data_IF_953809306038
#
_entry.id   IF_953809306038
#
_cell.length_a   1.000
_cell.length_b   1.000
_cell.length_c   1.000
_cell.angle_alpha   90.00
_cell.angle_beta   90.00
_cell.angle_gamma   90.00
#
_symmetry.space_group_name_H-M   'P 1'
#
loop_
_entity.id
_entity.type
_entity.pdbx_description
1 polymer ?
#
# COMPACT_ATOMS: atom_id res chain seq x y z
N UNK A 1 9.69 -9.44 -23.48
CA UNK A 1 9.36 -10.19 -22.03
C UNK A 1 8.22 -9.60 -20.99
N UNK A 2 7.60 -10.58 -20.96
CA UNK A 2 6.05 -10.71 -20.23
C UNK A 2 6.32 -9.64 -19.02
N UNK A 3 6.26 -8.27 -18.99
CA UNK A 3 6.22 -7.51 -17.95
C UNK A 3 5.01 -8.47 -16.69
N UNK A 4 5.40 -9.45 -16.00
CA UNK A 4 4.49 -9.99 -14.74
C UNK A 4 4.49 -9.19 -14.00
N UNK A 5 3.10 -8.26 -13.93
CA UNK A 5 2.64 -7.65 -13.20
C UNK A 5 3.28 -7.85 -11.08
N UNK A 6 4.47 -7.61 -11.22
CA UNK A 6 5.03 -7.63 -9.71
C UNK A 6 3.72 -6.95 -8.55
N UNK A 7 3.64 -6.73 -7.64
CA UNK A 7 2.97 -6.36 -6.36
C UNK A 7 3.89 -6.71 -5.37
N UNK A 8 4.24 -5.72 -4.43
CA UNK A 8 4.77 -5.72 -3.47
C UNK A 8 3.67 -4.91 -2.34
N UNK A 9 4.02 -5.99 -1.28
CA UNK A 9 3.17 -5.21 -0.32
C UNK A 9 4.57 -5.40 1.14
N UNK A 10 4.23 -4.15 2.01
CA UNK A 10 4.93 -3.76 3.29
C UNK A 10 3.79 -3.35 4.09
N UNK A 11 3.98 -4.47 5.13
CA UNK A 11 3.22 -3.92 6.39
C UNK A 11 4.39 -4.04 7.57
N UNK A 12 3.75 -2.61 8.14
CA UNK A 12 4.58 -1.61 9.09
C UNK A 12 3.91 -2.01 10.71
N UNK A 13 4.59 -3.51 10.94
CA UNK A 13 3.86 -3.59 11.85
C UNK A 13 4.58 -3.27 13.75
N UNK A 14 4.25 -2.99 14.77
CA UNK A 14 4.39 -2.34 16.06
C UNK A 14 5.33 -4.11 16.53
N UNK A 15 5.44 -5.19 16.61
CA UNK A 15 6.30 -6.43 16.47
C UNK A 15 7.69 -6.52 15.29
N UNK A 16 6.78 -6.53 14.03
CA UNK A 16 7.43 -6.84 13.25
C UNK A 16 7.21 -5.91 11.71
N UNK A 17 8.20 -5.78 10.83
CA UNK A 17 8.16 -5.00 9.86
C UNK A 17 8.01 -6.44 8.47
N UNK A 18 7.32 -6.93 7.43
CA UNK A 18 7.23 -7.16 6.83
C UNK A 18 7.18 -6.97 4.88
N UNK A 19 7.70 -7.64 3.75
CA UNK A 19 7.96 -7.26 2.82
C UNK A 19 7.59 -8.51 1.88
N UNK A 20 7.07 -8.15 0.83
CA UNK A 20 6.01 -9.39 0.46
C UNK A 20 6.05 -8.95 -1.09
N UNK A 21 7.23 -9.87 -1.75
CA UNK A 21 6.43 -9.65 -2.98
C UNK A 21 6.17 -10.89 -4.10
N UNK A 22 4.96 -10.69 -4.61
CA UNK A 22 4.22 -11.94 -5.27
C UNK A 22 4.25 -10.95 -7.38
N UNK A 23 2.86 -12.10 -7.30
CA UNK A 23 3.07 -11.94 -8.85
C UNK A 23 1.61 -12.64 -9.29
N UNK A 24 1.18 -12.83 -10.22
CA UNK A 24 -0.25 -13.94 -10.71
C UNK A 24 0.28 -14.84 -11.51
N UNK A 25 0.55 -16.21 -11.23
CA UNK A 25 0.40 -16.47 -11.90
C UNK A 25 -0.82 -17.37 -13.15
N UNK A 26 -0.13 -17.72 -13.87
CA UNK A 26 -0.90 -18.33 -15.34
C UNK A 26 -2.64 -18.66 -15.01
N UNK A 27 -2.78 -19.19 -13.51
CA UNK A 27 -4.08 -19.92 -13.15
C UNK A 27 -4.61 -18.41 -12.47
N UNK A 28 -4.33 -17.45 -12.70
CA UNK A 28 -5.03 -16.35 -11.53
C UNK A 28 -4.83 -16.27 -10.24
N UNK A 29 -3.75 -16.97 -9.86
CA UNK A 29 -3.20 -16.98 -8.42
C UNK A 29 -2.24 -16.02 -7.91
N UNK A 30 -1.94 -15.88 -6.59
CA UNK A 30 -0.78 -14.80 -6.19
C UNK A 30 0.38 -16.21 -6.53
N UNK A 31 1.17 -16.09 -6.42
CA UNK A 31 2.59 -16.81 -6.24
C UNK A 31 3.60 -15.68 -5.81
N UNK A 32 4.40 -16.38 -4.58
CA UNK A 32 5.32 -15.50 -3.80
C UNK A 32 6.28 -16.03 -4.60
N UNK A 33 7.51 -14.63 -4.38
CA UNK A 33 8.48 -14.60 -4.83
C UNK A 33 9.66 -14.81 -4.06
N UNK A 34 9.30 -13.72 -3.33
CA UNK A 34 10.32 -13.67 -2.46
C UNK A 34 9.66 -12.90 -0.85
N UNK A 35 10.21 -12.81 -0.10
CA UNK A 35 9.90 -12.22 1.38
C UNK A 35 10.92 -11.80 2.59
N UNK A 36 10.48 -10.51 3.28
CA UNK A 36 11.70 -10.10 3.77
C UNK A 36 11.24 -9.39 4.87
N UNK A 37 11.98 -10.02 6.38
CA UNK A 37 11.16 -9.54 7.86
C UNK A 37 12.21 -8.74 9.11
N UNK A 38 11.88 -7.71 9.39
CA UNK A 38 13.10 -7.22 10.44
C UNK A 38 11.73 -6.83 11.47
N UNK A 39 12.74 -6.86 12.98
CA UNK A 39 11.72 -6.56 13.90
C UNK A 39 11.85 -5.29 14.04
N UNK A 40 10.47 -4.72 14.87
CA UNK A 40 9.77 -2.92 14.76
C UNK A 40 10.46 -2.82 16.02
N UNK A 41 11.33 -2.12 16.05
CA UNK A 41 11.65 -1.50 17.56
C UNK A 41 11.57 0.56 17.46
N UNK A 42 11.19 0.43 16.64
CA UNK A 42 10.54 1.74 16.04
C UNK A 42 9.07 2.24 15.97
N UNK A 43 8.06 1.29 16.31
CA UNK A 43 6.72 1.53 16.49
C UNK A 43 6.22 0.90 17.25
N UNK A 44 5.17 1.85 18.23
CA UNK A 44 4.59 0.96 19.31
C UNK A 44 3.03 1.50 18.88
N UNK A 45 2.05 0.75 18.81
CA UNK A 45 0.74 1.02 19.05
C UNK A 45 0.21 1.47 17.58
N UNK A 46 1.15 1.27 16.51
CA UNK A 46 1.06 1.79 14.89
C UNK A 46 1.27 2.86 15.34
N UNK A 47 2.30 3.65 15.83
CA UNK A 47 2.97 5.00 15.94
C UNK A 47 4.51 4.71 15.66
N UNK A 48 5.00 5.30 14.57
CA UNK A 48 6.62 5.83 14.60
C UNK A 48 6.88 6.49 16.04
N UNK A 49 7.55 5.62 16.91
CA UNK A 49 7.95 6.71 17.87
C UNK A 49 9.60 6.92 17.38
N UNK A 50 10.29 6.11 16.90
CA UNK A 50 11.86 6.55 16.38
C UNK A 50 12.09 5.78 14.59
N UNK A 51 12.16 7.19 13.85
CA UNK A 51 12.07 7.06 12.16
C UNK A 51 13.38 6.63 12.47
N UNK A 52 14.25 6.62 12.64
CA UNK A 52 16.07 5.98 12.34
C UNK A 52 15.73 4.31 12.19
N UNK A 53 15.16 4.07 13.43
CA UNK A 53 14.93 2.56 13.67
C UNK A 53 14.09 2.10 12.70
N UNK A 54 13.09 2.87 12.46
CA UNK A 54 11.56 2.05 11.39
C UNK A 54 12.34 1.85 10.31
N UNK A 55 12.65 3.08 9.81
CA UNK A 55 13.53 3.11 8.47
C UNK A 55 14.47 2.13 8.22
N UNK A 56 16.01 1.46 9.18
CA UNK A 56 16.12 0.43 9.12
C UNK A 56 15.76 -0.82 9.05
N UNK A 57 14.85 -0.79 9.69
CA UNK A 57 14.08 -1.85 9.84
C UNK A 57 13.15 -2.50 8.14
N UNK A 58 12.43 -1.45 7.71
CA UNK A 58 11.88 -1.47 6.76
C UNK A 58 13.14 -1.88 5.30
N UNK A 59 14.26 -1.24 5.32
CA UNK A 59 15.38 -1.17 4.71
C UNK A 59 15.77 -3.10 4.65
N UNK A 60 16.00 -3.46 5.80
CA UNK A 60 16.11 -4.90 6.10
C UNK A 60 14.99 -5.68 5.49
N UNK A 61 13.78 -5.38 5.93
CA UNK A 61 12.92 -5.94 5.44
C UNK A 61 12.88 -6.10 3.39
N UNK A 62 12.84 -5.09 3.56
CA UNK A 62 12.62 -4.63 1.44
C UNK A 62 14.24 -5.95 1.26
N UNK A 63 15.51 -5.37 1.83
CA UNK A 63 16.72 -6.22 1.12
C UNK A 63 16.63 -7.16 0.99
N UNK A 64 16.17 -7.95 2.37
CA UNK A 64 15.80 -9.64 1.91
C UNK A 64 14.72 -10.05 1.36
N UNK A 65 13.70 -9.63 1.15
CA UNK A 65 12.52 -10.06 -0.46
C UNK A 65 13.11 -9.61 -1.11
N UNK A 66 14.28 -8.33 -1.88
CA UNK A 66 14.94 -8.62 -3.03
C UNK A 66 15.59 -9.49 -3.72
N UNK A 67 16.57 -9.78 -2.31
CA UNK A 67 17.40 -11.03 -2.18
C UNK A 67 16.59 -12.49 -2.30
N UNK A 68 16.10 -12.74 -2.09
CA UNK A 68 14.50 -13.64 -2.25
C UNK A 68 14.09 -13.84 -3.39
N UNK A 69 13.47 -12.53 -3.87
CA UNK A 69 13.05 -13.03 -5.00
C UNK A 69 13.80 -12.27 -6.34
N UNK A 70 14.58 -11.74 -6.04
CA UNK A 70 15.78 -11.38 -7.57
C UNK A 70 15.37 -10.09 -8.12
N UNK A 71 14.45 -9.18 -7.13
CA UNK A 71 13.81 -8.11 -8.09
C UNK A 71 13.96 -6.79 -7.44
N UNK A 72 14.17 -5.56 -8.17
CA UNK A 72 14.52 -4.26 -7.60
C UNK A 72 13.21 -3.84 -7.29
N UNK A 73 12.96 -3.63 -5.80
CA UNK A 73 11.74 -2.79 -5.11
C UNK A 73 11.91 -1.62 -5.32
N UNK A 74 10.90 -0.70 -6.46
CA UNK A 74 11.12 0.69 -6.22
C UNK A 74 9.74 1.11 -5.61
N UNK A 75 8.47 0.42 -6.04
CA UNK A 75 7.55 0.80 -5.51
C UNK A 75 6.45 -0.43 -4.48
N UNK A 76 5.99 0.30 -3.43
CA UNK A 76 5.35 -1.01 -2.58
C UNK A 76 3.66 -0.17 -2.16
N UNK A 77 2.95 -1.20 -1.53
CA UNK A 77 1.64 -0.71 -1.48
C UNK A 77 1.85 -1.49 0.32
N UNK A 78 1.93 -0.16 1.14
CA UNK A 78 2.07 -0.01 2.59
C UNK A 78 0.70 -0.17 3.14
N UNK A 79 0.81 -1.33 4.06
CA UNK A 79 -0.16 -1.35 5.11
C UNK A 79 0.31 -0.51 6.33
N UNK A 80 -0.71 0.21 6.71
CA UNK A 80 -0.49 0.61 8.03
C UNK A 80 -1.69 0.87 9.20
N UNK A 81 -1.43 0.97 10.50
CA UNK A 81 -2.14 0.31 10.90
C UNK A 81 -2.09 1.29 12.50
N UNK A 82 -2.90 1.96 13.47
CA UNK A 82 -3.03 2.38 14.79
C UNK A 82 -4.40 3.48 14.84
N UNK A 83 -4.46 3.64 16.33
CA UNK A 83 -6.03 3.98 16.83
C UNK A 83 -5.60 5.65 16.02
N UNK A 84 -4.97 5.70 15.36
CA UNK A 84 -4.74 7.45 15.06
C UNK A 84 -5.36 7.64 13.52
N UNK A 85 -5.44 6.53 13.11
CA UNK A 85 -6.30 6.15 11.53
C UNK A 85 -8.27 6.16 11.99
N UNK A 86 -8.69 7.35 11.30
CA UNK A 86 -10.07 7.32 11.46
C UNK A 86 -10.92 7.38 9.77
N UNK A 87 -12.27 7.10 10.06
CA UNK A 87 -12.97 6.99 8.92
C UNK A 87 -13.80 8.17 9.09
N UNK A 88 -14.84 8.83 8.28
CA UNK A 88 -16.03 9.74 8.53
C UNK A 88 -16.31 9.36 7.42
N UNK A 89 -18.14 9.38 7.55
CA UNK A 89 -18.69 8.97 6.52
C UNK A 89 -18.58 10.80 5.70
N UNK A 90 -18.56 11.23 4.80
CA UNK A 90 -19.07 12.78 3.90
C UNK A 90 -20.13 12.40 3.04
N UNK A 91 -21.09 13.39 3.26
CA UNK A 91 -21.99 13.44 2.27
C UNK A 91 -21.89 14.63 0.92
N UNK A 92 -21.42 14.80 0.15
CA UNK A 92 -21.20 15.48 -0.91
C UNK A 92 -22.38 15.44 -1.91
N UNK A 93 -22.65 16.93 -2.59
CA UNK A 93 -23.00 17.09 -3.82
C UNK A 93 -22.52 18.23 -4.35
N UNK A 94 -22.68 17.66 -6.14
CA UNK A 94 -22.75 18.47 -7.04
C UNK A 94 -23.29 19.41 -7.92
N UNK A 95 -23.40 20.47 -8.04
CA UNK A 95 -24.33 21.15 -9.02
C UNK A 95 -24.12 20.89 -10.86
N UNK A 96 -25.05 20.41 -11.64
CA UNK A 96 -24.67 20.06 -12.73
C UNK A 96 -25.21 21.48 -13.71
N UNK A 97 -24.72 22.14 -14.68
CA UNK A 97 -24.94 23.18 -16.04
C UNK A 97 -26.41 23.07 -16.40
N UNK A 98 -26.88 21.70 -16.66
CA UNK A 98 -27.62 20.86 -17.50
C UNK A 98 -28.22 19.89 -16.84
N UNK A 99 -29.39 19.84 -17.07
CA UNK A 99 -30.28 18.91 -16.40
C UNK A 99 -30.44 17.63 -17.37
N UNK A 100 -30.07 17.80 -19.02
CA UNK A 100 -30.86 17.58 -20.20
C UNK A 100 -29.67 16.06 -20.52
N UNK A 101 -28.42 16.55 -20.07
CA UNK A 101 -27.08 15.68 -20.22
C UNK A 101 -27.43 13.91 -19.38
N UNK A 102 -26.62 13.08 -19.66
CA UNK A 102 -26.51 11.98 -18.99
C UNK A 102 -25.54 12.16 -17.96
N UNK A 103 -25.73 11.76 -16.87
CA UNK A 103 -24.60 11.23 -15.50
C UNK A 103 -23.69 10.65 -16.03
N UNK A 104 -22.51 10.79 -15.71
CA UNK A 104 -20.65 10.92 -16.32
C UNK A 104 -20.29 10.42 -15.44
N UNK A 105 -18.94 9.19 -15.79
CA UNK A 105 -18.10 9.40 -14.77
C UNK A 105 -17.09 10.53 -14.35
N UNK A 106 -17.25 11.38 -15.43
CA UNK A 106 -16.79 12.95 -14.89
C UNK A 106 -17.43 13.17 -13.85
N UNK A 107 -18.75 13.62 -14.01
CA UNK A 107 -19.67 13.80 -12.53
C UNK A 107 -19.18 13.21 -11.37
N UNK A 108 -19.38 11.87 -11.32
CA UNK A 108 -18.95 11.20 -9.90
C UNK A 108 -17.60 11.46 -9.57
N UNK A 109 -16.59 11.39 -10.71
CA UNK A 109 -15.14 12.07 -9.85
C UNK A 109 -15.14 13.27 -9.64
N UNK A 110 -15.63 14.76 -10.14
CA UNK A 110 -16.11 15.72 -9.49
C UNK A 110 -16.90 15.67 -8.11
N UNK A 111 -17.51 14.93 -7.82
CA UNK A 111 -18.17 14.35 -6.60
C UNK A 111 -17.36 13.87 -5.54
N UNK A 112 -16.12 13.45 -6.02
CA UNK A 112 -15.38 12.59 -5.23
C UNK A 112 -13.55 13.41 -5.03
N UNK A 113 -13.39 14.70 -6.17
CA UNK A 113 -12.32 15.62 -6.02
C UNK A 113 -12.26 16.30 -4.69
N UNK A 114 -11.84 15.91 -3.53
CA UNK A 114 -11.29 16.87 -2.48
C UNK A 114 -11.46 18.14 -2.40
N UNK A 115 -11.92 18.82 -1.67
CA UNK A 115 -11.92 20.86 -1.81
C UNK A 115 -10.46 20.43 -0.46
#
# INVERSE_FOLDING_TARGET
>A
MDTDKIVVGLDIGTTKICAMVGRKNEYGKLEILGTGKAVSDGVIRGIVINIDKTTKAIEQAISEAEEQSGININVVNVGIAGQHINSMVTHNGITRKTTDEEITVDDVLRLTEEQ
#
